data_IF_887522088803
#
_entry.id   IF_887522088803
#
_cell.length_a   1.000
_cell.length_b   1.000
_cell.length_c   1.000
_cell.angle_alpha   90.00
_cell.angle_beta   90.00
_cell.angle_gamma   90.00
#
_symmetry.space_group_name_H-M   'P 1'
#
loop_
_entity.id
_entity.type
_entity.pdbx_description
1 polymer ?
#
# COMPACT_ATOMS: atom_id res chain seq x y z
N UNK A 1 -47.39 33.48 29.38
CA UNK A 1 -46.16 33.15 29.63
C UNK A 1 -46.15 31.68 29.24
N UNK A 2 -45.49 31.19 28.21
CA UNK A 2 -44.57 29.70 28.62
C UNK A 2 -44.01 29.44 26.89
N UNK A 3 -42.79 30.00 27.11
CA UNK A 3 -41.72 29.91 25.86
C UNK A 3 -41.65 27.75 25.77
N UNK A 4 -42.04 27.49 25.03
CA UNK A 4 -41.14 26.31 25.13
C UNK A 4 -40.10 26.00 23.97
N UNK A 5 -39.15 26.25 24.31
CA UNK A 5 -37.56 26.26 23.70
C UNK A 5 -37.38 24.37 23.26
N UNK A 6 -37.46 24.79 21.76
CA UNK A 6 -36.76 22.79 21.66
C UNK A 6 -35.62 23.58 21.59
N UNK A 7 -35.07 21.89 22.31
CA UNK A 7 -33.76 21.85 22.37
C UNK A 7 -32.90 21.27 20.99
N UNK A 8 -31.85 22.70 21.27
CA UNK A 8 -30.48 22.33 20.75
C UNK A 8 -30.07 20.48 20.66
N UNK A 9 -29.96 19.90 19.62
CA UNK A 9 -29.60 18.49 19.30
C UNK A 9 -29.07 18.75 17.60
N UNK A 10 -27.93 19.32 17.49
CA UNK A 10 -27.30 19.26 16.05
C UNK A 10 -26.66 17.72 16.41
N UNK A 11 -26.81 17.15 15.55
CA UNK A 11 -25.47 15.78 15.79
C UNK A 11 -24.30 16.01 15.46
N UNK A 12 -23.02 16.57 16.04
CA UNK A 12 -21.96 16.50 16.24
C UNK A 12 -21.19 15.19 15.79
N UNK A 13 -21.36 14.63 14.83
CA UNK A 13 -20.87 13.41 14.40
C UNK A 13 -19.95 14.38 13.23
N UNK A 14 -19.35 15.04 13.00
CA UNK A 14 -17.54 15.36 13.30
C UNK A 14 -16.50 13.82 13.78
N UNK A 15 -17.26 12.81 13.59
CA UNK A 15 -15.83 11.98 13.97
C UNK A 15 -14.46 12.55 13.63
N UNK A 16 -13.87 13.71 14.72
CA UNK A 16 -12.56 13.54 14.46
C UNK A 16 -12.09 12.33 14.52
N UNK A 17 -11.02 12.05 13.47
CA UNK A 17 -10.46 10.54 13.29
C UNK A 17 -9.64 10.33 14.73
N UNK A 18 -10.16 9.36 15.63
CA UNK A 18 -10.00 8.72 16.50
C UNK A 18 -8.55 8.18 16.68
N UNK A 19 -7.55 9.69 17.88
CA UNK A 19 -5.65 8.62 18.15
C UNK A 19 -5.54 7.88 18.51
N UNK A 20 -6.81 6.62 18.62
CA UNK A 20 -6.21 5.29 18.31
C UNK A 20 -5.79 4.92 17.50
N UNK A 21 -6.32 5.00 16.36
CA UNK A 21 -5.70 4.73 14.80
C UNK A 21 -4.25 4.91 14.57
N UNK A 22 -3.75 5.65 15.07
CA UNK A 22 -2.41 6.27 15.22
C UNK A 22 -1.73 5.37 16.32
N UNK A 23 -1.68 4.54 17.25
CA UNK A 23 -1.58 3.59 18.55
C UNK A 23 -0.70 2.08 17.74
N UNK A 24 -1.29 1.87 16.66
CA UNK A 24 -0.13 0.41 15.75
C UNK A 24 -0.31 0.45 14.85
N UNK A 25 0.55 1.39 14.27
CA UNK A 25 1.55 1.73 13.56
C UNK A 25 2.88 1.36 13.57
N UNK A 26 3.40 0.24 12.80
CA UNK A 26 4.52 -0.46 13.07
C UNK A 26 5.83 0.75 13.00
N UNK A 27 7.06 0.29 13.68
CA UNK A 27 8.20 1.53 13.35
C UNK A 27 8.54 1.88 11.97
N UNK A 28 8.48 3.05 11.86
CA UNK A 28 9.16 3.95 10.63
C UNK A 28 8.02 3.73 9.69
N UNK A 29 6.53 3.65 10.27
CA UNK A 29 5.97 3.37 9.35
C UNK A 29 5.49 5.31 9.09
N UNK A 30 4.89 5.57 7.41
CA UNK A 30 5.22 7.07 6.69
C UNK A 30 3.60 6.93 6.47
N UNK A 31 3.02 5.61 5.86
CA UNK A 31 1.47 5.99 5.52
C UNK A 31 0.16 4.87 5.20
N UNK A 32 -0.47 4.36 4.90
CA UNK A 32 -1.07 3.10 4.22
C UNK A 32 -0.91 3.45 2.85
N UNK A 33 -0.86 2.71 1.81
CA UNK A 33 -0.73 2.32 0.64
C UNK A 33 -1.37 1.77 -0.22
N UNK A 34 -1.59 0.99 -1.35
CA UNK A 34 -2.14 -0.22 -1.83
C UNK A 34 -1.47 -0.72 -3.05
N UNK A 35 -0.96 -2.22 -2.40
CA UNK A 35 -0.66 -3.31 -3.47
C UNK A 35 -1.50 -4.04 -4.29
N UNK A 36 -1.06 -3.88 -5.45
CA UNK A 36 -1.90 -4.91 -6.44
C UNK A 36 -1.39 -5.77 -7.26
N UNK A 37 -1.74 -7.31 -7.55
CA UNK A 37 -1.59 -8.10 -8.48
C UNK A 37 -2.71 -8.25 -9.35
N UNK A 38 -1.79 -8.99 -10.70
CA UNK A 38 -2.67 -9.92 -11.59
C UNK A 38 -3.30 -11.63 -10.62
N UNK A 39 -4.60 -11.40 -10.90
CA UNK A 39 -4.95 -13.02 -10.63
C UNK A 39 -6.17 -13.77 -11.89
N UNK A 40 -5.52 -14.82 -11.65
CA UNK A 40 -6.41 -15.88 -12.47
C UNK A 40 -7.84 -15.97 -12.53
N UNK A 41 -8.48 -17.19 -12.83
CA UNK A 41 -10.03 -17.38 -12.25
C UNK A 41 -9.97 -17.77 -10.73
N UNK A 42 -8.99 -18.61 -11.08
CA UNK A 42 -8.93 -19.38 -9.36
C UNK A 42 -8.68 -18.60 -8.07
N UNK A 43 -8.39 -16.83 -8.33
CA UNK A 43 -7.65 -16.39 -7.37
C UNK A 43 -5.66 -16.47 -6.92
N UNK A 44 -5.45 -16.80 -8.24
CA UNK A 44 -3.98 -17.54 -8.01
C UNK A 44 -3.11 -16.13 -8.48
N UNK A 45 -2.51 -15.79 -7.94
CA UNK A 45 -1.60 -14.50 -8.60
C UNK A 45 -0.34 -15.12 -9.48
N UNK A 46 0.04 -13.85 -10.33
CA UNK A 46 1.14 -14.00 -11.24
C UNK A 46 2.41 -13.54 -10.68
N UNK A 47 3.20 -14.65 -10.18
CA UNK A 47 4.40 -14.44 -9.89
C UNK A 47 5.47 -13.72 -10.89
N UNK A 48 4.91 -13.63 -12.24
CA UNK A 48 5.64 -13.60 -13.24
C UNK A 48 5.33 -11.55 -14.34
N UNK A 49 4.23 -11.28 -13.36
CA UNK A 49 3.97 -10.30 -13.63
C UNK A 49 4.98 -8.99 -13.94
N UNK A 50 5.41 -8.13 -14.83
CA UNK A 50 6.28 -6.70 -14.85
C UNK A 50 5.52 -5.96 -14.52
N UNK A 51 5.79 -4.90 -13.25
CA UNK A 51 5.38 -3.97 -12.56
C UNK A 51 6.03 -2.64 -13.07
N UNK A 52 5.78 -1.90 -14.36
CA UNK A 52 6.29 -0.36 -15.15
C UNK A 52 6.09 0.44 -14.15
N UNK A 53 6.94 1.57 -14.36
CA UNK A 53 6.83 3.04 -13.48
C UNK A 53 7.08 3.28 -11.85
N UNK A 54 7.88 2.86 -11.19
CA UNK A 54 8.14 2.96 -10.10
C UNK A 54 7.92 2.42 -9.14
N UNK A 55 7.42 1.04 -9.52
CA UNK A 55 6.90 0.24 -8.71
C UNK A 55 7.98 -1.25 -8.23
N UNK A 56 7.53 -1.74 -7.82
CA UNK A 56 8.60 -3.29 -7.46
C UNK A 56 7.51 -4.17 -7.17
N UNK A 57 8.45 -5.35 -8.00
CA UNK A 57 7.48 -6.53 -7.80
C UNK A 57 7.92 -6.83 -6.54
N UNK A 58 7.19 -7.70 -5.68
CA UNK A 58 7.74 -8.27 -4.33
C UNK A 58 7.68 -9.94 -4.52
N UNK A 59 8.97 -10.13 -4.98
CA UNK A 59 9.01 -11.53 -5.29
C UNK A 59 8.77 -12.48 -4.18
N UNK A 60 8.88 -11.45 -2.88
CA UNK A 60 9.10 -12.53 -1.43
C UNK A 60 7.71 -13.16 -1.05
N UNK A 61 7.89 -14.60 -0.72
CA UNK A 61 6.94 -15.15 0.33
C UNK A 61 7.10 -14.63 1.61
N UNK A 62 6.69 -13.54 1.82
CA UNK A 62 7.01 -13.14 3.32
C UNK A 62 5.41 -13.13 3.80
N UNK A 63 5.44 -13.19 5.24
CA UNK A 63 4.07 -13.21 6.21
C UNK A 63 3.44 -12.97 5.98
N UNK A 64 3.08 -11.43 4.85
CA UNK A 64 2.47 -11.13 3.98
C UNK A 64 1.17 -11.15 2.73
N UNK A 65 2.18 -12.32 2.33
CA UNK A 65 1.45 -12.87 1.43
C UNK A 65 1.26 -12.36 0.58
N UNK A 66 2.43 -10.94 0.03
CA UNK A 66 2.28 -10.12 -0.86
C UNK A 66 3.35 -10.99 -2.36
N UNK A 67 3.42 -12.21 -2.12
CA UNK A 67 4.18 -12.68 -3.34
C UNK A 67 3.69 -12.26 -4.71
N UNK A 68 4.16 -11.64 -6.05
CA UNK A 68 3.73 -11.35 -6.94
C UNK A 68 2.54 -10.44 -7.15
N UNK A 69 2.41 -9.40 -5.89
CA UNK A 69 2.16 -8.14 -5.88
C UNK A 69 3.03 -6.95 -6.39
N UNK A 70 2.40 -6.04 -7.08
CA UNK A 70 3.35 -4.36 -7.32
C UNK A 70 3.35 -3.78 -6.26
N UNK A 71 4.31 -3.11 -5.91
CA UNK A 71 4.52 -2.37 -4.71
C UNK A 71 4.72 -1.42 -4.96
N UNK A 72 3.91 0.40 -4.04
CA UNK A 72 4.60 1.54 -4.66
C UNK A 72 6.33 1.68 -3.84
N UNK A 73 7.13 1.92 -4.72
CA UNK A 73 8.55 2.09 -4.63
C UNK A 73 8.99 3.46 -3.53
N UNK A 74 7.85 4.28 -3.32
CA UNK A 74 7.65 5.72 -2.42
C UNK A 74 6.81 5.76 -1.70
N UNK A 75 6.21 6.38 -0.85
CA UNK A 75 5.41 7.30 -0.19
C UNK A 75 4.81 8.49 -0.89
N UNK A 76 5.44 8.66 -2.23
CA UNK A 76 4.62 9.52 -3.20
C UNK A 76 4.20 8.77 -4.26
N UNK A 77 5.01 7.64 -4.37
CA UNK A 77 3.98 6.70 -5.42
C UNK A 77 2.30 6.57 -5.94
N UNK A 78 1.88 6.85 -6.82
CA UNK A 78 0.41 7.17 -6.63
C UNK A 78 0.11 5.43 -6.57
N UNK A 79 -0.92 5.00 -5.32
CA UNK A 79 -1.65 3.92 -5.14
C UNK A 79 -1.45 2.94 -6.17
N UNK A 80 -1.32 1.46 -6.11
CA UNK A 80 -1.23 0.50 -7.13
C UNK A 80 -3.12 0.35 -8.02
N UNK A 81 -4.09 1.00 -7.08
CA UNK A 81 -5.42 0.36 -7.80
C UNK A 81 -5.25 1.58 -8.96
N UNK A 82 -5.13 2.69 -8.54
CA UNK A 82 -4.44 3.69 -9.95
C UNK A 82 -3.96 3.79 -11.09
N UNK A 83 -2.89 2.67 -10.84
CA UNK A 83 -2.31 2.70 -12.07
C UNK A 83 -2.57 1.37 -12.32
N UNK A 84 -2.85 -0.38 -11.90
CA UNK A 84 -3.37 -0.90 -12.46
C UNK A 84 -5.08 -1.12 -13.02
N UNK A 85 -5.80 -0.38 -12.30
CA UNK A 85 -7.35 -0.78 -12.46
C UNK A 85 -7.18 0.11 -13.84
N UNK A 86 -6.81 1.02 -14.53
CA UNK A 86 -6.91 1.90 -15.78
C UNK A 86 -6.24 0.81 -17.13
N UNK A 87 -6.94 0.42 -17.78
CA UNK A 87 -6.74 0.19 -19.32
C UNK A 87 -5.49 -1.16 -19.25
N UNK A 88 -6.53 -2.41 -18.85
CA UNK A 88 -5.73 -3.74 -19.15
C UNK A 88 -4.97 -4.19 -18.50
N UNK A 89 -3.92 -3.25 -17.35
CA UNK A 89 -2.51 -3.57 -16.98
C UNK A 89 -2.37 -4.80 -17.22
N UNK A 90 -3.18 -5.96 -16.25
CA UNK A 90 -2.95 -7.34 -16.46
C UNK A 90 -2.95 -8.14 -17.97
N UNK A 91 -3.58 -7.45 -18.90
CA UNK A 91 -3.70 -7.94 -20.33
C UNK A 91 -2.67 -7.43 -21.09
N UNK A 92 -1.44 -6.45 -20.47
CA UNK A 92 -0.03 -6.34 -21.27
C UNK A 92 0.80 -6.66 -20.36
N UNK A 93 0.65 -6.85 -19.19
CA UNK A 93 1.87 -6.85 -18.57
C UNK A 93 2.16 -8.77 -17.44
N UNK A 94 1.22 -8.97 -17.54
CA UNK A 94 0.81 -10.21 -16.72
C UNK A 94 0.90 -11.53 -17.67
N UNK A 95 1.31 -12.86 -17.38
CA UNK A 95 0.86 -13.70 -18.30
C UNK A 95 -0.62 -14.50 -18.45
N UNK A 96 -1.33 -14.87 -20.02
CA UNK A 96 -1.69 -15.50 -20.22
C UNK A 96 -3.03 -16.18 -19.00
N UNK A 97 -3.86 -15.58 -19.02
CA UNK A 97 -5.20 -16.11 -18.07
C UNK A 97 -4.90 -15.11 -17.01
N UNK A 98 -3.95 -14.18 -16.88
CA UNK A 98 -4.26 -13.76 -15.34
C UNK A 98 -4.83 -12.20 -15.69
N UNK A 99 -6.01 -12.01 -15.56
CA UNK A 99 -6.81 -11.24 -16.41
C UNK A 99 -7.43 -9.80 -15.36
N UNK A 100 -7.12 -10.27 -13.76
CA UNK A 100 -8.03 -9.27 -12.70
C UNK A 100 -6.83 -9.08 -12.16
N UNK A 101 -7.52 -7.88 -11.56
CA UNK A 101 -6.59 -7.07 -10.92
C UNK A 101 -7.47 -7.62 -9.21
N UNK A 102 -5.99 -7.71 -8.68
CA UNK A 102 -6.35 -8.12 -6.90
C UNK A 102 -5.39 -7.09 -6.17
N UNK A 103 -5.94 -6.58 -5.14
CA UNK A 103 -5.21 -5.31 -4.46
C UNK A 103 -5.90 -5.36 -3.19
N UNK A 104 -4.91 -4.99 -2.04
CA UNK A 104 -4.74 -5.10 -0.58
C UNK A 104 -3.91 -3.73 -0.25
N UNK A 105 -4.69 -3.42 0.78
CA UNK A 105 -4.09 -2.37 1.83
C UNK A 105 -2.65 -2.82 2.28
N UNK A 106 -1.80 -1.85 1.96
CA UNK A 106 -0.10 -2.15 2.77
C UNK A 106 0.17 -0.95 3.68
N UNK A 107 0.83 -1.45 4.88
CA UNK A 107 1.90 -0.43 5.54
C UNK A 107 2.94 -0.10 5.07
N UNK A 108 3.14 1.39 4.67
CA UNK A 108 4.73 1.81 3.85
C UNK A 108 5.65 2.38 4.94
N UNK A 109 6.60 1.68 5.32
CA UNK A 109 7.59 2.17 5.79
C UNK A 109 9.15 2.69 5.47
N UNK A 110 9.83 3.44 6.23
CA UNK A 110 11.07 3.72 5.57
C UNK A 110 12.14 2.57 6.13
N UNK A 111 12.36 2.00 4.84
CA UNK A 111 13.85 0.88 5.25
C UNK A 111 14.54 0.93 5.74
N UNK A 112 15.39 2.16 5.47
CA UNK A 112 16.63 2.76 5.86
C UNK A 112 16.67 3.78 6.27
N UNK A 113 15.60 4.62 7.86
CA UNK A 113 15.98 5.61 8.30
C UNK A 113 16.55 6.49 8.89
N UNK A 114 18.05 5.91 9.04
CA UNK A 114 19.06 6.19 9.43
C UNK A 114 20.21 6.71 7.73
N UNK A 115 19.97 6.61 6.72
CA UNK A 115 20.01 6.98 5.54
C UNK A 115 20.26 8.31 5.50
N UNK A 116 21.26 9.28 4.58
CA UNK A 116 20.81 10.60 4.38
C UNK A 116 19.82 10.50 3.12
N UNK A 117 19.28 11.94 3.36
CA UNK A 117 17.81 12.56 2.73
C UNK A 117 17.68 11.43 0.67
N UNK A 118 19.00 11.46 0.27
CA UNK A 118 18.69 10.81 -0.96
C UNK A 118 18.44 9.06 -1.22
N UNK A 119 18.71 8.27 -0.61
CA UNK A 119 18.83 7.11 -0.62
C UNK A 119 17.43 6.28 0.65
N UNK A 120 16.68 7.27 1.01
CA UNK A 120 15.36 6.81 1.45
C UNK A 120 14.54 6.24 0.93
N UNK A 121 15.18 4.19 1.42
CA UNK A 121 13.82 4.01 0.61
C UNK A 121 12.69 3.52 1.42
N UNK A 122 11.59 3.39 0.55
CA UNK A 122 10.03 2.66 0.87
C UNK A 122 9.80 1.62 0.74
N UNK A 123 9.38 0.46 1.67
CA UNK A 123 8.77 -0.74 1.33
C UNK A 123 8.04 -1.06 2.62
N UNK A 124 6.98 -2.17 2.41
CA UNK A 124 5.87 -2.55 3.17
C UNK A 124 6.55 -3.18 4.52
N UNK A 125 5.56 -2.27 5.41
CA UNK A 125 6.09 -2.60 6.73
C UNK A 125 6.30 -4.27 6.97
N UNK A 126 7.10 -5.10 7.73
CA UNK A 126 7.54 -6.49 7.87
C UNK A 126 7.85 -7.21 6.71
N UNK A 127 8.18 -6.77 5.71
CA UNK A 127 8.93 -7.49 4.67
C UNK A 127 10.45 -7.52 5.28
N UNK A 128 11.18 -8.62 5.05
CA UNK A 128 12.74 -8.64 5.54
C UNK A 128 13.63 -7.84 4.97
N UNK A 129 14.45 -8.02 5.97
CA UNK A 129 15.27 -6.62 5.37
C UNK A 129 16.69 -7.20 4.36
N UNK A 130 16.22 -6.84 3.06
CA UNK A 130 17.12 -6.98 2.08
C UNK A 130 18.41 -6.33 3.13
N UNK A 131 19.57 -6.62 2.40
CA UNK A 131 20.70 -5.91 2.75
C UNK A 131 20.88 -4.22 1.94
N UNK A 132 21.06 -3.29 2.70
CA UNK A 132 21.24 -1.98 2.47
C UNK A 132 22.12 -2.05 1.07
N UNK A 133 21.99 -1.48 0.39
CA UNK A 133 22.63 -0.80 -1.20
C UNK A 133 23.87 -0.04 -0.17
N UNK A 134 25.17 -0.17 -1.54
CA UNK A 134 26.37 0.51 -1.00
C UNK A 134 26.25 2.14 -0.15
N UNK A 135 25.41 2.38 -0.05
CA UNK A 135 24.90 4.03 0.02
C UNK A 135 24.32 4.27 1.40
N UNK A 136 24.41 3.22 2.26
CA UNK A 136 24.27 3.13 3.94
C UNK A 136 24.64 2.32 4.60
N UNK A 137 26.06 2.95 5.05
CA UNK A 137 26.65 2.45 6.00
C UNK A 137 26.86 4.41 6.78
#
# INVERSE_FOLDING_TARGET
MKFLVALLALPAVLAAPTELAARQNPPHYVQDNVACACVNASGAVDPSISCPYGEKLNDEAGPLGLAGYCVPVSAFSAPMDKIMEPLYFCQQYAAEGFKTVNCKTVKQCLRFPTCPSFSKEYDVCGMPPKTPGPYCY
#
